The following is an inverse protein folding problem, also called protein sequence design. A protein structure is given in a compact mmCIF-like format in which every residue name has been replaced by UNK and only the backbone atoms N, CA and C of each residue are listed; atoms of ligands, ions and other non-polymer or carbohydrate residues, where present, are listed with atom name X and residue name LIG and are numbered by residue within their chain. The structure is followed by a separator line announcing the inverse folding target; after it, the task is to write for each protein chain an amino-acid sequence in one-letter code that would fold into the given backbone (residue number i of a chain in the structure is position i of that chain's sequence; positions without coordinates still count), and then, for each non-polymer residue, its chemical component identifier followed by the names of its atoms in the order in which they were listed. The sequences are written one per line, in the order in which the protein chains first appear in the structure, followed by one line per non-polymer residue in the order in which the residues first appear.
data_IF_356098373478
#
_entry.id   IF_356098373478
#
_cell.length_a   1.000
_cell.length_b   1.000
_cell.length_c   1.000
_cell.angle_alpha   90.00
_cell.angle_beta   90.00
_cell.angle_gamma   90.00
#
_symmetry.space_group_name_H-M   'P 1'
#
loop_
_entity.id
_entity.type
_entity.pdbx_description
1 polymer ?
#
# COMPACT_ATOMS: atom_id res chain seq x y z
N UNK A 1 -13.46 -1.66 17.70
CA UNK A 1 -12.59 -0.42 17.43
C UNK A 1 -13.05 -0.04 16.81
N UNK A 2 -13.40 1.55 16.23
CA UNK A 2 -13.63 2.66 15.24
C UNK A 2 -12.97 2.50 13.98
N UNK A 3 -13.70 2.50 12.75
CA UNK A 3 -12.43 2.47 11.94
C UNK A 3 -11.67 3.70 11.31
N UNK A 4 -12.01 5.12 12.11
CA UNK A 4 -11.40 6.03 11.60
C UNK A 4 -9.85 6.12 12.42
N UNK A 5 -10.17 5.30 13.88
CA UNK A 5 -9.21 5.29 15.19
C UNK A 5 -8.24 4.15 14.25
N UNK A 6 -8.88 3.28 13.93
CA UNK A 6 -7.94 2.59 13.14
C UNK A 6 -7.15 3.05 12.10
N UNK A 7 -7.63 3.75 11.26
CA UNK A 7 -6.68 3.96 9.86
C UNK A 7 -5.89 5.29 10.57
N UNK A 8 -5.89 6.31 11.65
CA UNK A 8 -4.82 6.52 11.89
C UNK A 8 -3.63 6.16 12.70
N UNK A 9 -3.98 5.08 13.35
CA UNK A 9 -3.01 4.11 13.98
C UNK A 9 -1.99 3.85 12.85
N UNK A 10 -2.84 2.80 11.51
CA UNK A 10 -2.30 2.06 10.40
C UNK A 10 -1.51 3.54 9.90
N UNK A 11 -2.01 4.44 9.53
CA UNK A 11 -1.30 5.99 9.25
C UNK A 11 0.30 6.06 9.96
N UNK A 12 0.00 6.10 11.52
CA UNK A 12 1.32 6.10 12.11
C UNK A 12 2.13 5.09 11.97
N UNK A 13 1.87 4.01 11.72
CA UNK A 13 3.07 2.76 11.73
C UNK A 13 3.19 2.57 10.11
N UNK A 14 2.16 3.21 9.47
CA UNK A 14 3.22 3.73 8.15
C UNK A 14 4.27 4.52 7.83
N UNK A 15 3.84 5.64 8.68
CA UNK A 15 5.38 6.46 8.41
C UNK A 15 5.98 6.23 9.32
N UNK A 16 6.18 5.34 10.72
CA UNK A 16 7.52 5.14 11.29
C UNK A 16 7.97 3.57 10.41
N UNK A 17 7.37 2.99 9.44
CA UNK A 17 8.30 2.03 8.94
C UNK A 17 8.62 2.48 7.69
N UNK A 18 8.50 3.57 6.92
CA UNK A 18 8.80 4.23 5.83
C UNK A 18 10.21 4.97 6.64
N UNK A 19 10.20 5.74 7.18
CA UNK A 19 11.48 6.29 8.54
C UNK A 19 12.58 5.22 8.76
N UNK A 20 11.94 3.92 9.42
CA UNK A 20 13.04 3.10 9.55
C UNK A 20 13.44 2.92 8.38
N UNK A 21 12.74 2.71 7.06
CA UNK A 21 13.42 2.24 5.61
C UNK A 21 13.96 3.21 5.17
N UNK A 22 14.22 4.47 5.56
CA UNK A 22 15.11 5.52 5.10
C UNK A 22 16.18 5.72 5.93
N UNK A 23 15.95 5.64 7.29
CA UNK A 23 17.49 5.84 8.19
C UNK A 23 18.45 4.25 8.03
N UNK A 24 17.97 3.09 7.81
CA UNK A 24 18.55 1.89 7.37
C UNK A 24 18.92 1.36 6.25
N UNK A 25 19.22 2.40 5.07
CA UNK A 25 19.90 1.72 4.23
C UNK A 25 21.01 0.59 4.27
N UNK A 26 19.47 -0.46 2.85
CA UNK A 26 20.44 -1.69 2.97
C UNK A 26 21.22 -1.22 1.76
N UNK A 27 21.65 -2.16 1.21
CA UNK A 27 22.78 -2.21 -0.25
C UNK A 27 21.44 -3.04 -1.14
N UNK A 28 21.16 -2.51 -1.79
CA UNK A 28 19.87 -2.59 -2.73
C UNK A 28 21.08 -2.92 -3.97
N UNK A 29 21.56 -4.34 -4.25
CA UNK A 29 21.97 -5.02 -5.54
C UNK A 29 21.64 -4.44 -6.77
N UNK A 30 21.94 -3.57 -7.68
CA UNK A 30 21.05 -2.98 -8.69
C UNK A 30 20.74 -3.93 -9.17
N UNK A 31 18.89 -4.19 -9.26
CA UNK A 31 18.51 -4.88 -10.37
C UNK A 31 18.61 -4.69 -11.65
N UNK A 32 19.59 -5.49 -12.77
CA UNK A 32 19.34 -5.34 -14.14
C UNK A 32 18.83 -4.97 -14.70
N UNK A 33 18.79 -3.64 -15.40
CA UNK A 33 18.17 -2.52 -16.11
C UNK A 33 16.76 -3.51 -16.30
N UNK A 34 15.80 -2.92 -15.95
CA UNK A 34 14.04 -3.30 -16.06
C UNK A 34 13.62 -2.49 -16.89
N UNK A 35 13.41 -3.06 -18.21
CA UNK A 35 12.09 -2.86 -18.60
C UNK A 35 10.67 -1.88 -17.88
N UNK A 36 10.84 -0.80 -18.02
CA UNK A 36 9.76 0.11 -17.82
C UNK A 36 8.37 -0.93 -17.63
N UNK A 37 7.80 -1.23 -16.26
CA UNK A 37 6.37 -2.34 -16.18
C UNK A 37 5.76 -1.76 -16.93
N UNK A 38 4.65 -1.97 -17.49
CA UNK A 38 3.53 -2.28 -18.28
C UNK A 38 2.27 -1.94 -17.03
N UNK A 39 1.64 -0.98 -17.56
CA UNK A 39 0.05 -0.62 -16.62
C UNK A 39 -0.15 -2.03 -16.11
N UNK A 40 -0.18 -3.23 -16.76
CA UNK A 40 -1.19 -4.29 -16.52
C UNK A 40 -0.19 -4.87 -15.31
N UNK A 41 1.16 -5.09 -15.51
CA UNK A 41 1.99 -5.59 -15.10
C UNK A 41 2.33 -4.84 -13.27
N UNK A 42 2.46 -3.71 -13.25
CA UNK A 42 2.17 -2.95 -11.80
C UNK A 42 0.57 -3.38 -11.30
N UNK A 43 -0.15 -3.18 -12.11
CA UNK A 43 -1.70 -3.05 -11.57
C UNK A 43 -2.35 -4.75 -10.84
N UNK A 44 -1.83 -5.76 -11.59
CA UNK A 44 -2.04 -6.88 -11.22
C UNK A 44 -1.26 -7.30 -9.82
N UNK A 45 0.42 -7.22 -10.53
CA UNK A 45 1.24 -7.19 -8.61
C UNK A 45 0.63 -6.13 -7.31
N UNK A 46 0.19 -5.23 -7.75
CA UNK A 46 -0.66 -4.22 -6.45
C UNK A 46 -1.55 -4.88 -6.15
N UNK A 47 -2.69 -5.08 -7.18
CA UNK A 47 -4.01 -5.59 -6.49
C UNK A 47 -3.50 -7.50 -5.92
N UNK A 48 -2.58 -7.97 -6.18
CA UNK A 48 -2.24 -9.43 -6.38
C UNK A 48 -2.14 -9.06 -4.35
N UNK A 49 -1.19 -8.27 -4.04
CA UNK A 49 -0.80 -7.80 -2.87
C UNK A 49 -1.57 -7.33 -1.99
N UNK A 50 -2.16 -6.45 -2.74
CA UNK A 50 -3.51 -5.99 -1.22
C UNK A 50 -4.52 -7.20 -1.03
N UNK A 51 -4.94 -7.66 -2.53
CA UNK A 51 -6.07 -9.15 -1.89
C UNK A 51 -5.38 -10.33 -1.05
N UNK A 52 -4.52 -10.39 -1.48
CA UNK A 52 -3.36 -11.47 -0.46
C UNK A 52 -3.18 -10.76 0.95
N UNK A 53 -2.96 -9.67 0.94
CA UNK A 53 -3.32 -9.02 2.55
C UNK A 53 -4.09 -8.94 2.99
N UNK A 54 -5.25 -8.27 1.99
CA UNK A 54 -6.70 -8.41 3.08
C UNK A 54 -7.08 -10.12 3.56
N UNK A 55 -7.01 -10.74 2.13
CA UNK A 55 -7.46 -12.25 2.51
C UNK A 55 -6.39 -12.88 3.93
N UNK A 56 -5.29 -13.19 3.89
CA UNK A 56 -4.70 -12.98 5.28
C UNK A 56 -4.43 -12.85 6.13
N UNK A 57 -4.89 -11.27 5.89
CA UNK A 57 -5.33 -10.15 7.26
C UNK A 57 -6.49 -11.14 8.12
N UNK A 58 -7.95 -11.08 7.15
CA UNK A 58 -8.67 -12.07 7.91
C UNK A 58 -8.74 -12.86 8.37
N UNK A 59 -7.53 -13.82 7.88
CA UNK A 59 -7.69 -15.05 8.42
C UNK A 59 -6.47 -15.38 9.62
N UNK A 60 -5.29 -13.91 9.64
CA UNK A 60 -4.58 -14.16 10.92
C UNK A 60 -4.78 -12.81 11.83
N UNK A 61 -6.09 -12.70 11.83
CA UNK A 61 -6.79 -11.29 12.70
C UNK A 61 -5.80 -10.13 12.93
N UNK A 62 -5.63 -9.84 11.20
CA UNK A 62 -5.06 -8.54 11.22
C UNK A 62 -3.38 -8.56 11.19
N UNK A 63 -2.59 -9.78 11.53
CA UNK A 63 -0.96 -9.80 11.44
C UNK A 63 -0.76 -9.72 10.16
N UNK A 64 -0.58 -10.25 9.14
CA UNK A 64 -0.63 -10.40 8.15
C UNK A 64 -0.57 -9.30 7.29
N UNK A 65 -1.50 -8.19 7.37
CA UNK A 65 -1.91 -6.75 7.12
C UNK A 65 -0.92 -5.71 7.79
N UNK A 66 -0.16 -6.13 8.76
CA UNK A 66 0.54 -4.97 9.20
C UNK A 66 2.23 -5.71 8.75
N UNK A 67 2.39 -7.21 8.31
CA UNK A 67 3.44 -7.58 7.45
C UNK A 67 3.62 -6.58 6.59
N UNK A 68 2.19 -7.00 5.28
CA UNK A 68 2.45 -6.23 4.56
C UNK A 68 2.50 -4.79 4.29
N UNK A 69 2.09 -3.71 5.44
CA UNK A 69 2.57 -2.59 5.98
C UNK A 69 3.82 -2.32 6.05
N UNK A 70 4.27 -3.05 6.49
CA UNK A 70 5.73 -3.18 6.95
C UNK A 70 6.24 -3.03 5.57
N UNK A 71 6.23 -4.27 5.66
CA UNK A 71 7.05 -4.23 3.94
C UNK A 71 7.32 -3.17 3.05
N UNK A 72 6.10 -2.77 2.59
CA UNK A 72 5.65 -1.94 1.62
C UNK A 72 6.49 -0.41 1.96
N UNK A 73 6.19 -0.41 2.84
CA UNK A 73 6.32 1.10 3.97
C UNK A 73 8.51 0.53 4.20
N UNK A 74 9.23 -0.04 4.23
CA UNK A 74 10.20 -0.12 4.62
C UNK A 74 10.82 -0.36 3.46
N UNK A 75 10.28 -0.74 2.14
CA UNK A 75 10.81 -0.56 0.75
C UNK A 75 10.84 0.63 0.30
N UNK A 76 10.10 0.79 0.34
CA UNK A 76 9.92 2.83 -0.18
C UNK A 76 10.85 3.53 0.72
N UNK A 77 10.56 3.67 1.99
CA UNK A 77 11.82 4.52 2.46
C UNK A 77 13.44 4.21 2.58
N UNK A 78 13.24 2.71 1.95
CA UNK A 78 14.83 2.44 1.11
C UNK A 78 15.00 2.93 -0.02
N UNK A 79 14.08 2.08 -0.81
CA UNK A 79 14.49 3.14 -1.93
C UNK A 79 14.66 4.38 -1.85
N UNK A 80 13.59 5.38 -1.46
CA UNK A 80 13.78 6.40 -1.25
C UNK A 80 15.28 7.34 -0.48
N UNK A 81 15.56 6.31 0.26
CA UNK A 81 16.95 7.13 0.65
C UNK A 81 18.33 6.14 -0.15
N UNK A 82 18.23 5.30 -0.57
CA UNK A 82 19.17 4.81 -1.59
C UNK A 82 19.21 5.91 -3.57
N UNK A 83 18.19 6.29 -3.83
CA UNK A 83 17.59 7.01 -4.32
C UNK A 83 18.39 8.28 -4.57
N UNK A 84 18.02 8.78 -3.20
CA UNK A 84 18.32 10.14 -2.47
C UNK A 84 20.30 10.45 -3.05
N UNK A 85 21.44 9.30 -2.82
CA UNK A 85 22.40 9.09 -3.23
C UNK A 85 22.80 9.23 -4.44
N UNK A 86 22.15 8.66 -5.60
CA UNK A 86 22.44 8.76 -6.66
C UNK A 86 21.21 10.13 -7.76
N UNK A 87 20.55 10.79 -7.07
CA UNK A 87 19.61 11.68 -8.23
C UNK A 87 19.78 12.90 -6.54
N UNK A 88 18.99 13.68 -7.09
CA UNK A 88 18.56 14.92 -6.34
C UNK A 88 17.18 14.88 -5.95
N UNK A 89 17.04 15.40 -5.12
CA UNK A 89 15.24 15.67 -4.20
C UNK A 89 14.40 15.50 -5.38
N UNK A 90 14.22 16.84 -6.01
CA UNK A 90 13.33 17.41 -6.84
C UNK A 90 12.85 16.04 -8.08
N UNK A 91 14.08 15.42 -8.30
CA UNK A 91 14.32 14.03 -9.20
C UNK A 91 13.66 12.55 -8.44
N UNK A 92 13.69 12.20 -7.57
CA UNK A 92 13.55 11.19 -6.54
C UNK A 92 11.92 11.48 -6.10
N UNK A 93 11.26 13.14 -5.84
CA UNK A 93 9.92 13.24 -5.40
C UNK A 93 9.17 13.23 -6.77
N UNK A 94 9.86 13.40 -8.19
CA UNK A 94 8.98 13.66 -9.40
C UNK A 94 8.76 11.52 -9.52
N UNK A 95 9.73 10.30 -8.73
CA UNK A 95 9.68 9.62 -8.89
C UNK A 95 8.53 8.98 -7.89
N UNK A 96 8.42 9.47 -7.15
CA UNK A 96 7.16 9.09 -6.18
C UNK A 96 6.03 9.91 -6.52
N UNK A 97 6.11 11.30 -6.31
CA UNK A 97 4.61 12.10 -5.63
C UNK A 97 3.63 11.57 -7.31
N UNK A 98 3.85 11.44 -8.03
CA UNK A 98 2.44 11.37 -9.71
C UNK A 98 1.89 9.84 -9.04
N UNK A 99 2.01 8.99 -8.63
CA UNK A 99 1.83 7.89 -8.44
C UNK A 99 1.50 7.43 -7.12
N UNK A 100 1.97 8.02 -6.38
CA UNK A 100 2.34 7.71 -4.73
C UNK A 100 0.91 8.32 -3.93
N UNK A 101 0.31 9.53 -4.49
CA UNK A 101 -0.98 10.06 -4.11
C UNK A 101 -1.92 9.00 -3.95
N UNK A 102 -2.01 8.30 -4.85
CA UNK A 102 -2.99 7.21 -5.07
C UNK A 102 -2.52 5.56 -4.35
N UNK A 103 -1.34 5.58 -4.19
CA UNK A 103 -0.85 3.75 -3.82
C UNK A 103 -0.87 4.23 -2.48
N UNK A 104 -0.23 5.31 -2.04
CA UNK A 104 0.01 5.29 0.12
C UNK A 104 -1.53 4.99 0.63
N UNK A 105 -2.10 5.72 0.06
CA UNK A 105 -3.99 5.76 0.78
C UNK A 105 -4.67 4.32 0.20
N UNK A 106 -4.46 3.77 -0.68
CA UNK A 106 -4.70 2.54 -0.99
C UNK A 106 -3.80 1.25 0.00
N UNK A 107 -2.88 0.97 0.28
CA UNK A 107 -2.10 0.13 1.11
C UNK A 107 -2.49 0.96 2.63
N UNK A 108 -2.80 1.95 2.47
CA UNK A 108 -3.05 2.12 4.45
C UNK A 108 -4.65 1.72 4.39
N UNK A 109 -5.48 1.61 3.21
CA UNK A 109 -6.61 1.02 3.50
C UNK A 109 -7.14 -0.46 3.57
N UNK A 110 -6.09 -0.97 2.55
CA UNK A 110 -6.05 -2.41 2.53
C UNK A 110 -5.71 -2.98 3.66
N UNK A 111 -4.43 -2.52 4.75
CA UNK A 111 -3.97 -3.00 5.94
C UNK A 111 -4.92 -2.73 6.80
N UNK A 112 -5.73 -1.43 6.64
CA UNK A 112 -7.08 -1.28 7.61
C UNK A 112 -7.98 -2.10 7.54
N UNK A 113 -8.00 -2.60 6.60
CA UNK A 113 -9.40 -3.31 6.07
C UNK A 113 -9.26 -4.77 6.14
N UNK A 114 -7.66 -5.61 6.21
CA UNK A 114 -7.66 -6.39 6.63
C UNK A 114 -7.53 -7.41 8.40
N UNK A 115 -6.91 -5.67 9.23
CA UNK A 115 -7.69 -5.46 10.32
C UNK A 115 -8.62 -5.51 10.66
N UNK A 116 -9.42 -4.67 10.46
CA UNK A 116 -10.99 -4.19 10.82
C UNK A 116 -11.89 -5.40 10.43
N UNK A 117 -11.61 -6.46 9.23
CA UNK A 117 -12.59 -6.94 8.56
C UNK A 117 -12.86 -8.39 9.65
N UNK A 118 -11.79 -9.23 10.45
CA UNK A 118 -11.55 -9.98 11.15
C UNK A 118 -12.16 -9.46 12.54
N UNK A 119 -12.33 -8.43 12.95
CA UNK A 119 -12.56 -8.28 14.19
C UNK A 119 -14.10 -7.69 13.85
N UNK A 120 -14.84 -7.25 13.66
CA UNK A 120 -15.66 -6.86 13.09
C UNK A 120 -16.53 -9.01 13.18
N UNK A 121 -15.95 -9.13 12.20
CA UNK A 121 -16.46 -10.88 12.16
C UNK A 121 -16.52 -11.62 13.36
N UNK A 122 -15.35 -11.53 14.30
CA UNK A 122 -15.69 -12.22 15.54
C UNK A 122 -17.06 -11.52 16.29
N UNK A 123 -17.25 -10.40 15.68
CA UNK A 123 -18.31 -9.29 16.83
C UNK A 123 -19.45 -10.05 16.37
N UNK A 124 -20.23 -9.97 15.03
CA UNK A 124 -20.50 -10.51 14.30
C UNK A 124 -21.25 -12.14 15.10
N UNK A 125 -20.10 -12.95 15.06
CA UNK A 125 -20.14 -14.38 15.20
C UNK A 125 -20.72 -14.36 16.82
N UNK A 126 -20.00 -13.82 17.81
CA UNK A 126 -20.16 -13.60 19.42
C UNK A 126 -21.78 -13.18 19.75
N UNK A 127 -22.45 -12.43 18.56
CA UNK A 127 -23.61 -11.74 18.69
C UNK A 127 -24.86 -12.67 18.33
N UNK A 128 -24.07 -13.64 17.13
CA UNK A 128 -24.63 -14.42 16.54
C UNK A 128 -26.18 -13.75 15.20
N UNK A 129 -25.41 -12.69 14.87
CA UNK A 129 -26.15 -11.82 14.08
C UNK A 129 -25.55 -10.67 12.62
N UNK A 130 -25.63 -11.27 11.67
CA UNK A 130 -25.38 -10.96 10.58
C UNK A 130 -25.88 -9.28 10.20
N UNK A 131 -24.50 -8.89 9.87
CA UNK A 131 -24.98 -6.89 9.88
C UNK A 131 -24.86 -6.76 8.54
N UNK A 132 -25.47 -6.52 7.16
CA UNK A 132 -25.61 -6.37 6.13
C UNK A 132 -24.52 -5.39 5.92
N UNK A 133 -24.77 -3.87 7.00
CA UNK A 133 -24.07 -2.80 6.65
C UNK A 133 -22.70 -2.39 6.48
N UNK A 134 -22.26 -3.58 7.81
CA UNK A 134 -20.84 -4.10 8.16
C UNK A 134 -20.31 -4.61 6.41
N UNK A 135 -20.77 -5.89 5.99
CA UNK A 135 -20.51 -6.26 4.27
C UNK A 135 -20.45 -4.63 3.20
N UNK A 136 -21.41 -4.25 3.45
CA UNK A 136 -21.57 -3.58 2.29
C UNK A 136 -20.04 -2.40 2.42
N UNK A 137 -20.13 -2.10 4.00
CA UNK A 137 -19.34 -0.83 4.02
C UNK A 137 -17.61 -1.62 3.73
N UNK A 138 -17.35 -2.79 3.77
CA UNK A 138 -16.18 -3.38 3.95
C UNK A 138 -16.02 -3.27 2.10
N UNK A 139 -17.04 -4.14 1.19
CA UNK A 139 -17.32 -3.65 0.00
C UNK A 139 -17.06 -2.52 -0.47
N UNK A 140 -17.54 -1.39 -0.50
CA UNK A 140 -17.14 0.04 -0.52
C UNK A 140 -15.79 0.40 -0.26
N UNK A 141 -14.56 -0.06 0.83
CA UNK A 141 -13.74 0.32 0.85
C UNK A 141 -13.09 -0.12 0.15
N UNK A 142 -13.42 -1.86 -0.21
CA UNK A 142 -12.27 -2.75 -1.04
C UNK A 142 -12.65 -1.70 -2.69
N UNK A 143 -14.06 -1.52 -2.85
CA UNK A 143 -13.99 -0.87 -4.06
C UNK A 143 -13.13 0.41 -4.33
N UNK A 144 -12.69 1.20 -3.45
CA UNK A 144 -11.96 2.14 -3.22
C UNK A 144 -10.74 2.23 -3.34
N UNK A 145 -9.74 0.98 -2.68
CA UNK A 145 -8.95 0.76 -2.86
C UNK A 145 -8.51 0.14 -4.46
N UNK A 146 -9.10 -0.96 -4.54
CA UNK A 146 -8.93 -1.23 -6.15
C UNK A 146 -9.15 0.29 -7.41
N UNK A 147 -9.98 0.95 -7.15
CA UNK A 147 -10.26 2.15 -7.95
C UNK A 147 -8.65 3.35 -7.99
N UNK A 148 -8.12 3.33 -6.50
CA UNK A 148 -6.90 4.26 -6.21
C UNK A 148 -5.34 3.34 -7.00
N UNK A 149 -5.49 2.08 -6.65
CA UNK A 149 -4.39 1.12 -7.19
C UNK A 149 -4.10 1.20 -9.18
N UNK A 150 -5.96 1.44 -9.10
CA UNK A 150 -5.45 0.97 -11.14
C UNK A 150 -5.14 2.40 -11.31
N UNK A 151 -5.49 3.83 -10.97
CA UNK A 151 -5.66 4.73 -10.58
C UNK A 151 -3.79 5.01 -10.91
N UNK A 152 -3.03 4.67 -9.23
CA UNK A 152 -1.52 4.73 -9.28
C UNK A 152 -0.63 4.39 -10.67
N UNK A 153 -1.30 2.49 -11.01
CA UNK A 153 -0.72 2.07 -11.99
C UNK A 153 -0.86 3.15 -12.88
N UNK A 154 -1.87 3.13 -13.42
CA UNK A 154 -2.03 4.27 -14.71
C UNK A 154 -1.08 5.24 -14.65
N UNK A 155 -0.90 6.26 -13.51
CA UNK A 155 0.02 7.07 -13.62
C UNK A 155 1.74 6.92 -13.54
N UNK A 156 1.90 5.88 -13.18
CA UNK A 156 3.15 5.65 -13.02
C UNK A 156 3.65 4.83 -14.25
N UNK A 157 3.08 3.78 -14.83
CA UNK A 157 2.91 3.54 -16.43
C UNK A 157 2.85 4.73 -17.21
N UNK A 158 2.26 5.60 -17.60
CA UNK A 158 1.95 6.86 -18.35
C UNK A 158 2.79 8.06 -18.05
N UNK A 159 2.80 8.21 -17.04
CA UNK A 159 2.94 9.99 -16.27
C UNK A 159 4.41 10.35 -15.89
N UNK A 160 4.34 9.08 -14.98
CA UNK A 160 5.61 9.20 -14.22
C UNK A 160 7.12 8.83 -14.58
N UNK A 161 6.91 8.00 -16.16
CA UNK A 161 8.48 8.31 -17.19
C UNK A 161 8.61 9.36 -17.94
N UNK A 162 7.45 10.07 -18.52
CA UNK A 162 7.61 11.47 -19.04
C UNK A 162 8.27 12.64 -18.16
N UNK A 163 8.08 12.37 -16.42
CA UNK A 163 8.06 13.63 -15.67
C UNK A 163 9.70 13.36 -15.45
N UNK A 164 10.33 12.19 -15.35
CA UNK A 164 11.44 11.61 -15.10
C UNK A 164 12.38 11.90 -15.98
N UNK A 165 11.59 12.22 -17.66
CA UNK A 165 12.74 12.09 -18.49
C UNK A 165 13.62 11.10 -19.36
N UNK A 166 12.80 9.73 -18.84
CA UNK A 166 13.74 8.05 -19.64
C UNK A 166 12.36 7.95 -20.51
N UNK A 167 12.92 8.41 -21.90
CA UNK A 167 12.49 8.04 -23.20
C UNK A 167 13.24 6.46 -23.21
#
# INVERSE_FOLDING_TARGET
MRLNILLVVVSLFAVLFFFLGFVFPGDLEKESTYEHPGFMQLALHNLKAEITSIFFGIVTLGVYSITYLFINFISMGLITSTSLMEASLPKVLNMFIAHGIFEIPAMILTASLGIYAPWKMVAMLKRRKPDYLIFRKMANIFAIIFLLTITAALIESFITPALIGVD
#
